data_IF_499938132669
#
_entry.id   IF_499938132669
#
_cell.length_a   1.000
_cell.length_b   1.000
_cell.length_c   1.000
_cell.angle_alpha   90.00
_cell.angle_beta   90.00
_cell.angle_gamma   90.00
#
_symmetry.space_group_name_H-M   'P 1'
#
loop_
_entity.id
_entity.type
_entity.pdbx_description
1 polymer ?
#
# COMPACT_ATOMS: atom_id res chain seq x y z
N UNK A 1 10.12 3.11 28.28
CA UNK A 1 11.24 2.13 27.57
C UNK A 1 12.13 2.94 27.32
N UNK A 2 13.42 2.09 27.33
CA UNK A 2 14.77 2.44 27.14
C UNK A 2 14.99 1.62 26.11
N UNK A 3 15.22 2.51 24.56
CA UNK A 3 16.10 1.66 23.46
C UNK A 3 17.69 2.10 23.60
N UNK A 4 18.16 0.80 23.19
CA UNK A 4 19.78 1.20 23.24
C UNK A 4 20.05 1.60 21.18
N UNK A 5 20.45 2.25 21.22
CA UNK A 5 21.24 2.64 20.19
C UNK A 5 22.69 2.37 20.01
N UNK A 6 23.03 2.02 18.85
CA UNK A 6 24.63 1.66 18.26
C UNK A 6 25.46 2.48 19.32
N UNK A 7 26.29 2.47 19.94
CA UNK A 7 26.93 2.58 21.06
C UNK A 7 26.82 2.83 22.46
N UNK A 8 26.19 2.36 22.62
CA UNK A 8 25.69 2.45 24.15
C UNK A 8 24.66 3.41 25.07
N UNK A 9 24.06 4.04 24.12
CA UNK A 9 23.46 5.23 24.30
C UNK A 9 21.80 5.29 24.45
N UNK A 10 21.26 5.62 25.49
CA UNK A 10 20.00 4.91 25.71
C UNK A 10 18.87 6.13 25.77
N UNK A 11 17.68 6.18 25.28
CA UNK A 11 16.96 7.04 24.72
C UNK A 11 15.34 6.62 25.38
N UNK A 12 14.49 7.43 26.01
CA UNK A 12 13.53 7.63 26.05
C UNK A 12 12.25 7.52 24.97
N UNK A 13 11.22 6.70 25.47
CA UNK A 13 10.20 7.47 24.60
C UNK A 13 10.19 8.54 23.96
N UNK A 14 10.00 9.47 25.05
CA UNK A 14 9.36 10.90 24.77
C UNK A 14 10.94 11.48 23.35
N UNK A 15 11.74 10.75 23.30
CA UNK A 15 12.87 11.41 22.17
C UNK A 15 12.48 10.64 20.59
N UNK A 16 11.76 9.92 21.05
CA UNK A 16 11.61 9.45 19.79
C UNK A 16 10.29 9.56 18.64
N UNK A 17 10.81 9.86 17.24
CA UNK A 17 9.64 10.18 16.60
C UNK A 17 8.57 9.16 16.46
N UNK A 18 7.44 9.69 16.16
CA UNK A 18 6.08 8.70 15.83
C UNK A 18 6.24 8.10 15.30
N UNK A 19 6.84 8.32 14.08
CA UNK A 19 6.79 6.50 13.35
C UNK A 19 7.48 5.38 14.05
N UNK A 20 8.70 5.62 14.69
CA UNK A 20 9.41 4.64 15.10
C UNK A 20 8.42 4.27 16.37
N UNK A 21 7.56 5.05 17.06
CA UNK A 21 6.93 4.52 18.16
C UNK A 21 5.61 3.22 17.62
N UNK A 22 5.01 4.16 16.65
CA UNK A 22 3.94 3.08 16.16
C UNK A 22 4.94 1.76 15.04
N UNK A 23 5.75 1.85 14.76
CA UNK A 23 6.02 0.40 14.45
C UNK A 23 6.75 -0.33 15.57
N UNK A 24 7.11 0.37 16.60
CA UNK A 24 7.11 -0.68 17.98
C UNK A 24 6.42 -1.34 18.49
N UNK A 25 5.02 -0.20 18.56
CA UNK A 25 3.42 -1.08 18.35
C UNK A 25 3.28 -1.81 17.89
N UNK A 26 3.57 -1.89 16.38
CA UNK A 26 2.81 -2.76 15.73
C UNK A 26 3.80 -3.98 16.04
N UNK A 27 4.94 -3.79 15.99
CA UNK A 27 5.88 -5.25 15.73
C UNK A 27 5.66 -6.03 17.60
N UNK A 28 5.68 -5.41 18.39
CA UNK A 28 5.10 -6.07 19.62
C UNK A 28 3.78 -6.93 19.36
N UNK A 29 3.05 -6.34 18.66
CA UNK A 29 1.54 -7.00 18.44
C UNK A 29 1.81 -8.42 17.11
N UNK A 30 2.75 -8.19 16.22
CA UNK A 30 3.53 -8.79 15.81
C UNK A 30 4.12 -10.52 16.49
N UNK A 31 4.45 -9.81 17.08
CA UNK A 31 5.42 -10.57 18.06
C UNK A 31 4.48 -11.73 18.96
N UNK A 32 3.23 -10.84 19.13
CA UNK A 32 2.22 -12.05 20.16
C UNK A 32 1.92 -12.84 19.29
N UNK A 33 2.06 -14.15 20.26
CA UNK A 33 1.76 -15.59 19.97
C UNK A 33 0.21 -16.08 19.30
N UNK A 34 -0.34 -16.00 19.61
CA UNK A 34 -1.89 -15.85 19.81
C UNK A 34 -2.89 -15.48 19.35
N UNK A 35 -2.82 -14.42 18.82
CA UNK A 35 -3.97 -13.51 17.73
C UNK A 35 -4.07 -13.96 16.67
N UNK A 36 -5.11 -14.33 16.31
CA UNK A 36 -6.05 -15.15 15.80
C UNK A 36 -6.16 -13.79 14.39
N UNK A 37 -6.38 -12.67 14.94
CA UNK A 37 -7.03 -11.91 13.84
C UNK A 37 -6.01 -9.86 14.42
N UNK A 38 -5.27 -9.67 13.32
CA UNK A 38 -4.60 -8.21 13.77
C UNK A 38 -5.01 -7.06 12.93
N UNK A 39 -5.59 -6.00 13.10
CA UNK A 39 -6.41 -4.90 12.39
C UNK A 39 -5.17 -3.93 12.80
N UNK A 40 -5.11 -3.29 12.00
CA UNK A 40 -3.99 -2.11 11.84
C UNK A 40 -4.61 -1.08 11.12
N UNK A 41 -4.72 0.02 11.21
CA UNK A 41 -5.19 1.17 10.65
C UNK A 41 -3.96 2.50 10.16
N UNK A 42 -3.50 2.50 8.74
CA UNK A 42 -2.34 3.55 8.24
C UNK A 42 -1.24 2.78 9.08
N UNK A 43 -0.72 1.82 8.97
CA UNK A 43 0.26 1.24 9.22
C UNK A 43 1.64 1.89 8.62
N UNK A 44 1.56 2.94 7.92
CA UNK A 44 2.43 3.27 7.08
C UNK A 44 2.94 4.77 7.77
N UNK A 45 1.95 5.18 8.75
CA UNK A 45 2.21 6.75 9.23
C UNK A 45 3.36 7.30 9.88
N UNK A 46 4.18 8.27 9.29
CA UNK A 46 5.28 8.98 9.87
C UNK A 46 6.51 7.87 9.56
N UNK A 47 6.48 6.39 8.44
CA UNK A 47 7.65 5.82 7.94
C UNK A 47 7.99 6.27 6.44
N UNK A 48 8.81 6.20 6.31
CA UNK A 48 9.76 6.02 5.25
C UNK A 48 9.32 4.85 4.29
N UNK A 49 9.07 5.47 3.31
CA UNK A 49 8.72 4.54 2.39
C UNK A 49 9.22 3.26 2.30
N UNK A 50 10.77 2.64 2.13
CA UNK A 50 11.60 1.82 2.74
C UNK A 50 11.36 0.87 3.84
N UNK A 51 10.84 1.80 4.94
CA UNK A 51 10.44 0.87 6.19
C UNK A 51 8.91 0.46 6.06
N UNK A 52 7.90 0.85 5.12
CA UNK A 52 6.54 0.72 4.48
C UNK A 52 6.64 -0.86 3.70
N UNK A 53 7.77 -0.83 3.01
CA UNK A 53 7.76 -2.12 2.02
C UNK A 53 8.46 -2.98 3.09
N UNK A 54 9.38 -2.83 4.03
CA UNK A 54 9.94 -3.85 5.08
C UNK A 54 8.79 -4.02 6.04
N UNK A 55 7.73 -3.19 6.55
CA UNK A 55 6.62 -3.52 7.28
C UNK A 55 5.67 -4.67 6.41
N UNK A 56 5.48 -4.31 5.16
CA UNK A 56 4.25 -5.34 4.67
C UNK A 56 5.05 -6.45 4.45
N UNK A 57 6.15 -6.66 4.16
CA UNK A 57 6.74 -7.98 4.57
C UNK A 57 6.72 -9.02 5.44
N UNK A 58 6.81 -8.16 6.76
CA UNK A 58 6.31 -8.70 8.07
C UNK A 58 5.18 -9.17 8.36
N UNK A 59 3.90 -8.08 8.02
CA UNK A 59 2.70 -8.37 7.47
C UNK A 59 2.31 -9.61 6.99
N UNK A 60 3.13 -9.77 5.82
CA UNK A 60 2.79 -11.01 5.16
C UNK A 60 3.23 -12.13 6.03
N UNK A 61 4.34 -12.34 6.12
CA UNK A 61 4.79 -13.76 7.02
C UNK A 61 3.91 -13.97 8.19
N UNK A 62 3.39 -13.17 8.75
CA UNK A 62 2.11 -12.83 10.21
C UNK A 62 0.56 -13.65 9.59
N UNK A 63 0.38 -13.35 8.54
CA UNK A 63 -0.62 -13.50 7.84
C UNK A 63 -0.61 -15.36 7.50
N UNK A 64 0.02 -15.94 7.57
CA UNK A 64 0.25 -17.31 7.89
C UNK A 64 -0.32 -18.58 9.08
N UNK A 65 -0.46 -17.68 10.42
CA UNK A 65 -0.44 -18.02 11.27
C UNK A 65 -2.12 -16.86 11.66
N UNK A 66 -2.57 -15.82 11.16
CA UNK A 66 -3.75 -15.04 11.79
C UNK A 66 -3.65 -14.20 10.84
N UNK A 67 -5.29 -14.12 10.76
CA UNK A 67 -5.65 -12.96 9.80
C UNK A 67 -5.31 -11.59 9.95
N UNK A 68 -5.03 -10.90 8.85
CA UNK A 68 -4.15 -9.58 8.93
C UNK A 68 -4.79 -8.76 7.82
N UNK A 69 -6.06 -7.50 8.83
CA UNK A 69 -6.37 -6.85 7.49
C UNK A 69 -5.47 -5.17 8.26
N UNK A 70 -5.50 -4.39 7.00
CA UNK A 70 -4.89 -3.06 7.12
C UNK A 70 -6.04 -2.03 6.30
N UNK A 71 -6.31 -1.16 7.15
CA UNK A 71 -6.66 -0.07 6.20
C UNK A 71 -5.00 0.85 5.81
N UNK A 72 -4.78 1.59 4.68
CA UNK A 72 -4.02 2.42 4.10
C UNK A 72 -4.27 3.47 3.07
N UNK A 73 -3.21 4.36 2.75
CA UNK A 73 -3.39 5.23 1.92
C UNK A 73 -2.20 5.01 1.03
N UNK A 74 -1.06 4.14 1.33
CA UNK A 74 0.52 3.94 0.86
C UNK A 74 0.36 2.77 -0.06
N UNK A 75 0.61 3.13 -1.43
CA UNK A 75 0.54 2.03 -2.18
C UNK A 75 1.82 1.22 -1.84
N UNK A 76 2.97 1.63 -1.25
CA UNK A 76 3.85 0.29 -0.37
C UNK A 76 3.07 -0.17 0.53
N UNK A 77 1.96 -0.02 0.83
CA UNK A 77 1.45 -0.96 1.80
C UNK A 77 0.97 -1.91 1.05
N UNK A 78 0.81 -2.42 -0.46
CA UNK A 78 0.05 -2.85 -1.33
C UNK A 78 0.84 -4.22 -1.57
N UNK A 79 0.25 -5.59 -1.28
CA UNK A 79 1.41 -6.72 -1.97
C UNK A 79 0.34 -7.21 -3.24
N UNK A 80 0.95 -6.85 -4.67
CA UNK A 80 0.07 -7.54 -5.63
C UNK A 80 0.11 -8.99 -5.35
N UNK A 81 1.92 -9.56 -5.32
CA UNK A 81 1.62 -10.93 -5.03
C UNK A 81 0.74 -11.51 -4.13
N UNK A 82 0.24 -10.77 -2.84
CA UNK A 82 -0.40 -11.39 -2.15
C UNK A 82 -2.09 -11.30 -2.84
N UNK A 83 -2.21 -10.37 -3.60
CA UNK A 83 -3.52 -10.00 -4.25
C UNK A 83 -3.55 -11.13 -5.33
N UNK A 84 -2.75 -12.06 -5.84
CA UNK A 84 -2.45 -12.79 -6.77
C UNK A 84 -2.67 -14.32 -6.28
N UNK A 85 -2.62 -14.34 -4.75
CA UNK A 85 -2.44 -15.44 -3.99
C UNK A 85 -3.50 -15.47 -3.24
N UNK A 86 -4.79 -14.68 -3.71
CA UNK A 86 -6.04 -15.03 -2.72
C UNK A 86 -6.23 -13.87 -1.60
N UNK A 87 -5.41 -12.79 -1.44
CA UNK A 87 -5.46 -11.87 -0.39
C UNK A 87 -6.59 -10.84 -1.14
N UNK A 88 -7.15 -9.88 -0.18
CA UNK A 88 -8.47 -9.51 -0.57
C UNK A 88 -8.06 -7.85 -0.60
N UNK A 89 -8.42 -6.88 -1.42
CA UNK A 89 -8.25 -5.69 -1.78
C UNK A 89 -9.78 -4.96 -1.95
N UNK A 90 -10.15 -3.86 -0.86
CA UNK A 90 -10.91 -3.64 -0.94
C UNK A 90 -11.18 -1.93 -0.89
N UNK A 91 -11.50 -1.48 -2.06
CA UNK A 91 -11.77 0.18 -1.89
C UNK A 91 -12.79 0.97 -1.46
N UNK A 92 -12.07 1.41 -0.02
CA UNK A 92 -13.64 2.41 0.16
C UNK A 92 -13.50 3.91 -0.47
N UNK A 93 -14.81 4.29 -0.80
CA UNK A 93 -14.70 5.91 -1.69
C UNK A 93 -16.29 6.18 -0.73
N UNK A 94 -15.75 7.56 -1.18
CA UNK A 94 -17.47 8.40 -0.30
C UNK A 94 -18.04 8.73 -1.68
N UNK A 95 -19.32 9.33 -0.92
CA UNK A 95 -20.52 9.10 -2.38
C UNK A 95 -21.58 9.87 -1.41
N UNK A 96 -22.60 10.83 -2.02
CA UNK A 96 -23.41 11.35 -1.66
C UNK A 96 -24.26 10.60 -0.55
N UNK A 97 -24.73 9.37 -0.74
CA UNK A 97 -25.29 8.26 -0.63
C UNK A 97 -24.45 7.73 1.21
N UNK A 98 -22.83 8.36 1.08
CA UNK A 98 -22.69 7.58 2.18
C UNK A 98 -21.18 6.35 1.23
N UNK A 99 -20.29 5.76 2.50
CA UNK A 99 -19.37 5.40 1.88
C UNK A 99 -19.74 3.72 1.31
N UNK A 100 -19.19 3.40 0.03
CA UNK A 100 -19.22 2.31 -0.85
C UNK A 100 -17.60 1.29 -0.88
N UNK A 101 -17.82 0.28 -1.02
CA UNK A 101 -16.78 -0.79 -0.40
C UNK A 101 -16.77 -1.54 -1.85
N UNK A 102 -15.55 -1.43 -2.88
CA UNK A 102 -15.43 -2.34 -3.82
C UNK A 102 -14.04 -3.13 -3.70
N UNK A 103 -14.47 -4.10 -3.69
CA UNK A 103 -13.85 -5.55 -3.65
C UNK A 103 -13.28 -5.88 -5.18
N UNK A 104 -11.78 -6.42 -4.97
CA UNK A 104 -10.99 -6.93 -6.64
C UNK A 104 -12.00 -8.21 -6.85
N UNK A 105 -12.53 -8.25 -8.12
CA UNK A 105 -12.91 -9.57 -8.57
C UNK A 105 -12.01 -10.72 -9.10
N UNK A 106 -12.61 -11.85 -9.56
CA UNK A 106 -11.57 -12.64 -9.66
C UNK A 106 -11.31 -12.53 -10.83
N UNK A 107 -11.87 -11.63 -12.32
CA UNK A 107 -11.35 -11.50 -13.32
C UNK A 107 -9.84 -10.52 -13.06
N UNK A 108 -10.26 -9.38 -12.48
CA UNK A 108 -8.78 -8.36 -11.92
C UNK A 108 -8.19 -9.48 -11.30
N UNK A 109 -8.38 -10.17 -9.88
CA UNK A 109 -7.43 -11.09 -9.86
C UNK A 109 -6.27 -11.68 -10.44
N UNK A 110 -6.79 -12.80 -11.46
CA UNK A 110 -6.70 -13.26 -12.44
C UNK A 110 -5.46 -12.39 -13.27
N UNK A 111 -5.79 -11.27 -14.33
CA UNK A 111 -5.18 -10.28 -14.98
C UNK A 111 -3.82 -9.54 -14.07
N UNK A 112 -3.85 -9.58 -12.55
CA UNK A 112 -2.35 -9.41 -11.63
C UNK A 112 -1.64 -10.59 -11.41
N UNK A 113 -2.09 -11.39 -11.80
CA UNK A 113 -1.33 -12.56 -11.65
C UNK A 113 -0.86 -13.00 -13.09
N UNK A 114 -1.44 -12.79 -14.40
CA UNK A 114 -0.67 -12.66 -14.90
C UNK A 114 0.59 -11.76 -15.23
N UNK A 115 -0.12 -10.14 -15.19
CA UNK A 115 1.30 -9.37 -15.15
C UNK A 115 2.40 -9.92 -14.01
N UNK A 116 2.07 -10.73 -12.87
CA UNK A 116 3.27 -10.67 -12.00
C UNK A 116 3.42 -11.53 -12.45
N UNK A 117 3.61 -12.65 -13.20
CA UNK A 117 4.25 -13.84 -13.64
C UNK A 117 5.29 -13.60 -14.87
N UNK A 118 4.57 -12.21 -15.62
CA UNK A 118 5.66 -11.71 -16.51
C UNK A 118 6.66 -10.97 -16.68
N UNK A 119 8.32 -11.73 -16.18
CA UNK A 119 8.88 -10.58 -15.62
C UNK A 119 10.11 -10.52 -17.17
N UNK A 120 9.44 -10.61 -18.91
CA UNK A 120 9.78 -10.40 -19.85
C UNK A 120 9.12 -8.97 -20.30
N UNK A 121 8.12 -8.64 -19.48
CA UNK A 121 7.76 -6.99 -20.09
C UNK A 121 8.02 -6.34 -18.91
N UNK A 122 9.09 -5.11 -19.40
CA UNK A 122 9.63 -4.18 -18.29
C UNK A 122 8.64 -3.38 -18.71
N UNK A 123 7.84 -2.96 -19.69
CA UNK A 123 6.65 -1.88 -19.69
C UNK A 123 5.76 -2.27 -19.56
N UNK A 124 5.49 -2.84 -18.39
CA UNK A 124 4.11 -3.15 -18.31
C UNK A 124 3.35 -1.87 -17.64
N UNK A 125 4.56 -1.04 -16.30
CA UNK A 125 3.88 0.28 -15.87
C UNK A 125 4.75 0.63 -15.74
N UNK A 126 5.17 2.24 -16.14
CA UNK A 126 6.14 3.22 -15.57
C UNK A 126 5.76 4.12 -14.84
N UNK A 127 5.17 3.47 -14.04
CA UNK A 127 4.34 4.01 -12.36
C UNK A 127 4.19 2.57 -12.08
N UNK A 128 4.42 2.49 -10.80
CA UNK A 128 3.79 1.17 -9.88
C UNK A 128 2.62 1.29 -10.08
N UNK A 129 2.41 0.23 -10.53
CA UNK A 129 1.22 -0.72 -10.64
C UNK A 129 0.31 -0.62 -9.58
N UNK A 130 0.77 -0.69 -8.44
CA UNK A 130 0.14 -0.65 -7.19
C UNK A 130 -0.40 0.91 -6.66
N UNK A 131 -0.21 2.10 -7.31
CA UNK A 131 -0.53 3.49 -7.91
C UNK A 131 -1.82 3.34 -7.68
N UNK A 132 -2.39 2.56 -9.47
CA UNK A 132 -4.10 2.61 -9.96
C UNK A 132 -5.18 2.47 -9.13
N UNK A 133 -4.36 1.42 -7.70
CA UNK A 133 -5.55 1.43 -6.63
C UNK A 133 -5.99 2.43 -6.06
N UNK A 134 -5.08 3.78 -5.90
CA UNK A 134 -5.30 4.71 -4.78
C UNK A 134 -5.62 5.89 -6.31
N UNK A 135 -6.19 5.62 -6.98
CA UNK A 135 -6.05 6.61 -8.49
C UNK A 135 -8.51 7.16 -8.02
N UNK A 136 -8.33 8.56 -7.63
CA UNK A 136 -9.66 8.61 -6.80
C UNK A 136 -10.70 8.60 -7.84
N UNK A 137 -10.64 9.31 -9.24
CA UNK A 137 -11.86 9.50 -10.05
C UNK A 137 -11.70 8.83 -11.41
N UNK A 138 -10.53 8.58 -12.03
CA UNK A 138 -10.38 7.64 -13.31
C UNK A 138 -8.97 7.61 -13.38
N UNK A 139 -8.31 6.59 -14.24
CA UNK A 139 -7.19 6.48 -14.80
C UNK A 139 -7.44 6.35 -16.05
N UNK A 140 -6.54 7.01 -16.52
CA UNK A 140 -5.85 7.22 -17.99
C UNK A 140 -4.75 6.73 -18.53
N UNK A 141 -4.40 4.98 -18.75
CA UNK A 141 -3.51 4.65 -19.47
C UNK A 141 -2.84 5.36 -20.77
N UNK A 142 -1.81 5.51 -21.21
CA UNK A 142 -1.42 6.21 -22.12
C UNK A 142 0.06 5.07 -22.39
N UNK A 143 0.11 5.14 -23.56
CA UNK A 143 1.40 3.57 -24.51
C UNK A 143 3.07 4.35 -23.96
N UNK A 144 2.75 5.49 -23.82
CA UNK A 144 4.05 6.15 -24.24
C UNK A 144 4.42 7.64 -23.14
N UNK A 145 5.77 7.13 -22.84
CA UNK A 145 6.37 8.64 -21.93
C UNK A 145 5.99 9.91 -22.47
N UNK A 146 5.96 10.39 -23.93
CA UNK A 146 5.58 11.51 -24.79
C UNK A 146 4.00 11.77 -24.14
N UNK A 147 3.14 10.87 -24.04
CA UNK A 147 1.77 10.85 -23.70
C UNK A 147 1.47 11.02 -22.87
N UNK A 148 2.56 10.97 -21.59
CA UNK A 148 2.20 11.10 -19.59
C UNK A 148 2.39 13.20 -19.73
N UNK A 149 3.38 13.44 -20.87
CA UNK A 149 3.54 15.20 -21.09
C UNK A 149 2.53 15.59 -21.58
N UNK A 150 2.06 15.10 -22.57
CA UNK A 150 0.99 15.63 -23.74
C UNK A 150 -0.62 15.80 -23.82
N UNK A 151 -0.94 14.52 -22.66
CA UNK A 151 -2.24 14.80 -22.12
C UNK A 151 -2.70 15.63 -21.56
N UNK A 152 -1.74 15.81 -20.39
CA UNK A 152 -2.30 17.02 -19.64
C UNK A 152 -2.47 18.64 -19.96
N UNK A 153 -1.55 18.84 -21.26
CA UNK A 153 -1.39 19.97 -21.57
C UNK A 153 -2.75 20.05 -22.51
N UNK A 154 -3.16 19.62 -23.14
CA UNK A 154 -4.00 18.97 -24.13
C UNK A 154 -5.56 19.17 -23.01
N UNK A 155 -5.91 18.51 -21.98
CA UNK A 155 -6.44 18.32 -20.60
C UNK A 155 -6.96 19.96 -20.55
N UNK A 156 -5.82 20.58 -20.28
CA UNK A 156 -5.45 21.98 -19.63
C UNK A 156 -6.16 23.26 -20.76
N UNK A 157 -5.68 22.42 -21.91
CA UNK A 157 -6.38 23.91 -22.81
C UNK A 157 -7.95 23.29 -23.62
N UNK A 158 -8.26 22.30 -23.16
CA UNK A 158 -9.70 21.83 -23.31
C UNK A 158 -10.56 22.34 -21.93
N UNK A 159 -10.02 22.73 -20.98
CA UNK A 159 -11.10 23.05 -19.57
C UNK A 159 -11.16 21.67 -18.84
N UNK A 160 -10.51 20.53 -19.28
CA UNK A 160 -10.42 19.41 -18.80
C UNK A 160 -9.96 18.89 -17.30
N UNK A 161 -8.59 20.06 -17.45
CA UNK A 161 -7.78 19.87 -16.12
C UNK A 161 -7.92 19.59 -14.56
N UNK A 162 -9.43 19.36 -14.39
CA UNK A 162 -9.88 18.90 -12.88
C UNK A 162 -10.61 17.58 -13.26
N UNK A 163 -10.96 17.24 -14.46
CA UNK A 163 -11.11 15.44 -14.42
C UNK A 163 -10.11 14.45 -13.58
#
# INVERSE_FOLDING_TARGET
MNILKARGVFHNSDGLGEGVLSLMFIVDALCGTDEELIVIDEPELSLHPQLQVRLMRELLEKTKNAQVVISTHSPNMLSLESIANGGNVARVHGTYQGSVISMIDDDSRTFIRKIITNFNNPHILGTDARACFFAEDGLIITEGQEDVVLYPLILEKLGLAYL
#
